data_IF_904713052444
#
_entry.id   IF_904713052444
#
_cell.length_a   1.000
_cell.length_b   1.000
_cell.length_c   1.000
_cell.angle_alpha   90.00
_cell.angle_beta   90.00
_cell.angle_gamma   90.00
#
_symmetry.space_group_name_H-M   'P 1'
#
loop_
_entity.id
_entity.type
_entity.pdbx_description
1 polymer ?
#
# COMPACT_ATOMS: atom_id res chain seq x y z
N UNK A 1 -2.94 -14.68 2.19
CA UNK A 1 -2.01 -13.33 2.16
C UNK A 1 -1.45 -12.51 1.00
N UNK A 2 -2.69 -11.29 1.67
CA UNK A 2 -2.26 -10.14 0.12
C UNK A 2 -1.06 -9.09 0.40
N UNK A 3 -0.35 -9.27 -0.90
CA UNK A 3 1.26 -8.25 -0.93
C UNK A 3 0.78 -7.50 -2.02
N UNK A 4 1.61 -6.21 -1.51
CA UNK A 4 1.86 -5.11 -2.94
C UNK A 4 3.02 -4.96 -2.95
N UNK A 5 3.53 -3.87 -4.16
CA UNK A 5 4.45 -3.80 -4.37
C UNK A 5 3.81 -2.09 -4.42
N UNK A 6 5.02 -1.09 -4.28
CA UNK A 6 4.93 0.49 -4.25
C UNK A 6 5.74 0.76 -5.69
N UNK A 7 4.47 0.87 -6.65
CA UNK A 7 5.06 1.39 -7.78
C UNK A 7 5.11 2.69 -8.21
N UNK A 8 4.28 3.66 -7.83
CA UNK A 8 3.68 4.95 -8.41
C UNK A 8 3.64 5.69 -6.74
N UNK A 9 4.71 5.95 -6.00
CA UNK A 9 4.21 6.61 -4.54
C UNK A 9 4.34 8.01 -4.91
N UNK A 10 3.02 8.77 -4.61
CA UNK A 10 3.04 10.04 -4.68
C UNK A 10 3.34 10.93 -3.35
N UNK A 11 3.14 10.17 -2.05
CA UNK A 11 2.72 10.71 -1.08
C UNK A 11 4.42 10.75 -0.28
N UNK A 12 4.88 11.41 0.81
CA UNK A 12 6.17 11.01 1.29
C UNK A 12 6.47 9.67 2.11
N UNK A 13 5.34 9.28 2.46
CA UNK A 13 5.63 8.03 3.13
C UNK A 13 5.52 6.99 2.18
N UNK A 14 5.38 7.18 1.21
CA UNK A 14 5.03 5.77 0.35
C UNK A 14 6.63 6.09 -0.38
N UNK A 15 6.62 7.37 -0.65
CA UNK A 15 8.46 7.49 -1.67
C UNK A 15 9.05 6.48 -1.04
N UNK A 16 9.09 6.79 0.42
CA UNK A 16 10.23 5.62 1.26
C UNK A 16 10.58 4.43 0.94
N UNK A 17 9.42 3.69 0.60
CA UNK A 17 8.94 2.62 -0.02
C UNK A 17 8.88 1.63 -1.16
N UNK A 18 9.80 3.38 -2.36
CA UNK A 18 9.41 2.67 -3.90
C UNK A 18 10.05 1.40 -3.98
N UNK A 19 9.08 1.12 -5.04
CA UNK A 19 9.69 -0.78 -5.35
C UNK A 19 9.67 -1.97 -4.37
N UNK A 20 9.29 -1.88 -3.00
CA UNK A 20 9.09 -2.24 -1.42
C UNK A 20 7.85 -3.11 -1.74
N UNK A 21 8.13 -4.33 -1.39
CA UNK A 21 6.86 -5.28 -1.14
C UNK A 21 6.49 -5.14 0.04
N UNK A 22 4.94 -5.18 0.83
CA UNK A 22 4.80 -5.14 2.05
C UNK A 22 3.62 -6.22 1.85
N UNK A 23 3.06 -6.20 3.45
CA UNK A 23 1.94 -7.14 3.24
C UNK A 23 0.97 -5.97 3.93
N UNK A 24 -0.23 -6.41 3.27
CA UNK A 24 -2.00 -5.81 3.38
C UNK A 24 -2.21 -5.96 4.87
N UNK A 25 -1.93 -5.35 5.47
CA UNK A 25 -2.57 -5.56 7.21
C UNK A 25 -4.30 -5.18 7.55
N UNK A 26 -4.34 -4.19 6.58
CA UNK A 26 -6.02 -3.41 6.76
C UNK A 26 -5.91 -2.41 5.09
N UNK A 27 -6.86 -1.76 5.53
CA UNK A 27 -7.73 -0.84 4.63
C UNK A 27 -8.33 0.49 4.83
N UNK A 28 -8.09 1.53 4.40
CA UNK A 28 -8.54 2.41 4.56
C UNK A 28 -9.78 3.00 3.63
N UNK A 29 -11.00 3.69 3.77
CA UNK A 29 -12.08 3.63 3.03
C UNK A 29 -12.23 5.22 2.62
N UNK A 30 -12.58 5.69 1.14
CA UNK A 30 -12.94 6.79 1.32
C UNK A 30 -13.07 7.94 2.44
N UNK A 31 -14.19 7.61 3.09
CA UNK A 31 -14.62 8.29 4.25
C UNK A 31 -13.74 8.80 5.15
N UNK A 32 -12.37 8.12 5.35
CA UNK A 32 -11.69 8.23 6.36
C UNK A 32 -10.55 8.79 6.17
N UNK A 33 -10.27 9.10 4.32
CA UNK A 33 -9.52 9.94 3.75
C UNK A 33 -9.95 11.12 3.10
N UNK A 34 -8.90 12.24 3.39
CA UNK A 34 -9.05 13.50 3.08
C UNK A 34 -9.20 13.38 1.48
N UNK A 35 -9.06 13.13 1.17
CA UNK A 35 -8.85 13.01 -0.51
C UNK A 35 -9.91 12.11 -1.08
N UNK A 36 -10.83 11.75 -0.24
CA UNK A 36 -11.64 10.50 -0.69
C UNK A 36 -11.22 9.34 -1.33
N UNK A 37 -10.01 8.81 -0.84
CA UNK A 37 -9.06 7.72 -1.93
C UNK A 37 -9.44 6.76 -1.26
N UNK A 38 -9.31 5.54 -1.34
CA UNK A 38 -9.69 4.13 -0.49
C UNK A 38 -8.34 4.03 -1.11
N UNK A 39 -7.33 2.63 -0.07
CA UNK A 39 -6.09 2.43 -0.25
C UNK A 39 -5.85 1.26 1.12
N UNK A 40 -4.42 0.28 1.45
CA UNK A 40 -3.79 -0.23 1.78
C UNK A 40 -2.80 0.49 3.33
N UNK A 41 -3.27 -0.34 4.21
CA UNK A 41 -2.58 0.00 5.46
C UNK A 41 -1.53 -1.37 5.12
N UNK A 42 -0.08 -1.21 5.13
CA UNK A 42 0.76 -1.97 4.63
C UNK A 42 1.76 -1.87 5.39
N UNK A 43 2.24 -3.30 5.97
CA UNK A 43 3.39 -3.45 6.35
C UNK A 43 4.70 -3.91 6.21
N UNK A 44 5.81 -3.46 6.27
CA UNK A 44 6.84 -3.64 5.20
C UNK A 44 7.62 -4.06 6.22
N UNK A 45 8.77 -4.71 5.19
CA UNK A 45 9.93 -5.64 6.36
C UNK A 45 11.02 -4.36 7.14
N UNK A 46 10.64 -4.93 8.35
CA UNK A 46 11.30 -4.18 9.49
C UNK A 46 9.92 -3.87 10.13
N UNK A 47 9.00 -3.74 10.16
CA UNK A 47 7.61 -3.70 10.88
C UNK A 47 6.75 -2.39 11.09
N UNK A 48 7.27 -1.48 9.94
CA UNK A 48 6.71 -0.36 9.91
C UNK A 48 5.52 -0.25 9.16
N UNK A 49 3.95 0.65 9.26
CA UNK A 49 3.00 0.05 8.82
C UNK A 49 2.87 1.58 8.05
N UNK A 50 2.84 1.37 6.99
CA UNK A 50 1.86 2.88 5.55
C UNK A 50 1.29 2.62 5.02
N UNK A 51 0.31 4.11 4.91
CA UNK A 51 -1.04 3.82 4.05
C UNK A 51 -0.66 3.92 3.15
N UNK A 52 -0.82 3.39 2.16
CA UNK A 52 -0.94 3.49 0.25
C UNK A 52 -1.81 3.19 -0.04
N UNK A 53 -1.90 4.41 -0.86
CA UNK A 53 -3.06 4.65 -1.93
C UNK A 53 -2.94 3.22 -3.11
N UNK A 54 -4.50 3.26 -3.30
CA UNK A 54 -4.72 1.85 -4.17
C UNK A 54 -3.99 2.04 -6.15
N UNK A 55 -4.22 3.45 -6.04
CA UNK A 55 -3.50 3.72 -7.04
C UNK A 55 -1.63 3.61 -7.06
N UNK A 56 -1.19 3.85 -6.09
CA UNK A 56 0.47 3.60 -5.85
C UNK A 56 0.79 2.24 -5.88
N UNK A 57 0.10 1.61 -5.89
CA UNK A 57 0.41 -0.16 -5.76
C UNK A 57 0.48 -1.19 -6.63
N UNK A 58 0.47 -2.20 -7.13
CA UNK A 58 -0.20 -2.94 -7.83
C UNK A 58 0.46 -4.43 -6.48
N UNK A 59 -1.06 -4.91 -6.81
CA UNK A 59 -1.36 -6.41 -6.57
C UNK A 59 0.27 -7.65 -7.15
N UNK A 60 0.90 -7.95 -6.26
CA UNK A 60 2.05 -9.01 -6.19
C UNK A 60 1.31 -10.32 -5.91
N UNK A 61 0.53 -10.59 -5.11
CA UNK A 61 -0.39 -11.92 -5.65
C UNK A 61 -1.23 -12.15 -6.75
N UNK A 62 -1.50 -11.49 -7.31
CA UNK A 62 -2.45 -11.14 -8.19
C UNK A 62 -2.62 -12.69 -9.05
N UNK A 63 -1.40 -12.89 -9.28
CA UNK A 63 -1.16 -14.15 -10.23
C UNK A 63 -1.51 -15.24 -9.44
N UNK A 64 -0.92 -15.29 -8.18
CA UNK A 64 -0.40 -16.10 -7.73
C UNK A 64 -1.30 -17.44 -8.02
N UNK A 65 -1.37 -18.52 -8.69
CA UNK A 65 -2.29 -19.69 -8.89
C UNK A 65 -2.72 -20.36 -7.66
#
# INVERSE_FOLDING_TARGET
MHRIRVVQPRYEQSKRFAGQVGEVIGHWSPENSEEGRQGYLVEFPGGEVVGVAEDEAEDVDADDP
#
